data_IF_939847684432
#
_entry.id   IF_939847684432
#
_cell.length_a   1.000
_cell.length_b   1.000
_cell.length_c   1.000
_cell.angle_alpha   90.00
_cell.angle_beta   90.00
_cell.angle_gamma   90.00
#
_symmetry.space_group_name_H-M   'P 1'
#
loop_
_entity.id
_entity.type
_entity.pdbx_description
1 polymer ?
#
# COMPACT_ATOMS: atom_id res chain seq x y z
N UNK A 1 4.57 -9.82 -14.44
CA UNK A 1 5.14 -9.42 -12.99
C UNK A 1 5.24 -7.50 -13.12
N UNK A 2 4.68 -6.68 -11.99
CA UNK A 2 4.37 -5.46 -12.00
C UNK A 2 6.23 -5.37 -11.40
N UNK A 3 7.21 -4.43 -12.67
CA UNK A 3 8.31 -3.58 -12.15
C UNK A 3 8.74 -2.46 -12.38
N UNK A 4 9.86 -1.88 -11.51
CA UNK A 4 9.67 -0.26 -11.58
C UNK A 4 9.80 -0.03 -13.14
N UNK A 5 9.55 1.32 -13.45
CA UNK A 5 9.51 2.38 -14.73
C UNK A 5 7.92 1.94 -15.12
N UNK A 6 7.32 0.64 -14.97
CA UNK A 6 6.41 0.70 -15.69
C UNK A 6 4.92 1.35 -15.21
N UNK A 7 4.05 1.33 -16.07
CA UNK A 7 2.65 1.79 -15.88
C UNK A 7 1.95 0.85 -14.59
N UNK A 8 2.23 1.82 -13.47
CA UNK A 8 1.34 1.06 -11.97
C UNK A 8 -0.49 0.82 -13.08
N UNK A 9 -0.87 -0.06 -12.70
CA UNK A 9 -2.43 -0.99 -12.58
C UNK A 9 -3.10 0.55 -12.19
N UNK A 10 -4.48 0.56 -12.86
CA UNK A 10 -5.44 1.12 -12.04
C UNK A 10 -5.89 1.16 -10.92
N UNK A 11 -6.22 2.69 -10.00
CA UNK A 11 -6.30 2.13 -9.02
C UNK A 11 -7.68 3.07 -8.50
N UNK A 12 -8.47 2.33 -7.79
CA UNK A 12 -9.63 2.86 -7.87
C UNK A 12 -10.40 2.54 -6.40
N UNK A 13 -10.78 3.34 -5.47
CA UNK A 13 -11.25 2.57 -4.16
C UNK A 13 -12.20 4.19 -3.93
N UNK A 14 -13.00 3.26 -2.52
CA UNK A 14 -14.11 4.12 -1.77
C UNK A 14 -12.68 4.88 -0.68
N UNK A 15 -13.10 5.65 0.06
CA UNK A 15 -12.34 6.56 1.34
C UNK A 15 -13.38 6.64 2.09
N UNK A 16 -12.66 6.39 3.74
CA UNK A 16 -13.39 6.42 4.68
C UNK A 16 -13.82 8.41 5.05
N UNK A 17 -12.99 8.96 4.65
CA UNK A 17 -13.05 10.28 4.67
C UNK A 17 -13.39 11.43 3.58
N UNK A 18 -12.93 10.91 2.35
CA UNK A 18 -13.07 11.96 1.84
C UNK A 18 -13.82 11.56 -0.04
N UNK A 19 -14.46 10.56 -0.06
CA UNK A 19 -15.48 9.85 -1.14
C UNK A 19 -14.08 8.86 -2.13
N UNK A 20 -14.27 9.24 -3.08
CA UNK A 20 -13.56 7.96 -4.22
C UNK A 20 -11.72 8.43 -4.01
N UNK A 21 -10.92 7.22 -4.28
CA UNK A 21 -9.39 7.80 -4.53
C UNK A 21 -8.92 7.34 -5.66
N UNK A 22 -8.79 7.93 -6.84
CA UNK A 22 -8.59 7.75 -7.92
C UNK A 22 -6.71 7.72 -8.27
N UNK A 23 -6.15 7.07 -8.19
CA UNK A 23 -4.01 7.10 -8.03
C UNK A 23 -4.01 7.94 -9.54
N UNK A 24 -5.17 7.61 -10.61
CA UNK A 24 -4.30 8.36 -11.90
C UNK A 24 -4.74 9.72 -11.70
N UNK A 25 -5.52 10.24 -10.78
CA UNK A 25 -6.17 11.76 -10.87
C UNK A 25 -4.97 12.35 -9.10
N UNK A 26 -4.88 11.46 -8.71
CA UNK A 26 -3.51 12.11 -7.81
C UNK A 26 -2.45 12.98 -8.35
N UNK A 27 -1.99 14.00 -7.80
CA UNK A 27 -0.98 15.24 -8.37
C UNK A 27 0.32 15.41 -7.33
N UNK A 28 0.69 14.51 -6.81
CA UNK A 28 1.72 14.73 -5.62
C UNK A 28 2.76 14.93 -6.32
N UNK A 29 3.62 16.31 -5.45
CA UNK A 29 4.72 16.74 -6.15
C UNK A 29 5.64 16.11 -6.47
N UNK A 30 6.01 15.10 -5.69
CA UNK A 30 6.53 14.02 -6.19
C UNK A 30 6.64 12.01 -6.47
N UNK A 31 5.61 11.86 -5.16
CA UNK A 31 5.18 10.04 -5.23
C UNK A 31 3.82 10.36 -4.71
N UNK A 32 2.80 9.14 -4.77
CA UNK A 32 2.10 8.77 -3.69
C UNK A 32 2.88 7.23 -3.61
N UNK A 33 2.41 7.18 -1.88
CA UNK A 33 2.73 6.22 -1.40
C UNK A 33 1.63 5.24 -0.99
N UNK A 34 1.63 3.97 -2.01
CA UNK A 34 0.64 2.73 -1.75
C UNK A 34 0.49 1.58 -0.82
N UNK A 35 -0.04 2.01 -0.13
CA UNK A 35 0.20 0.68 1.45
C UNK A 35 -0.83 -0.04 1.64
N UNK A 36 -0.89 -0.93 0.77
CA UNK A 36 -1.90 -2.46 0.77
C UNK A 36 -1.53 -2.60 2.60
N UNK A 37 -2.63 -3.36 2.86
CA UNK A 37 -2.48 -3.97 3.99
C UNK A 37 -3.88 -5.17 4.20
N UNK A 38 -3.39 -6.39 5.12
CA UNK A 38 -4.34 -7.10 4.86
C UNK A 38 -5.97 -7.13 5.48
N UNK A 39 -6.38 -6.17 6.31
CA UNK A 39 -7.68 -5.50 6.99
C UNK A 39 -7.51 -5.35 8.08
N UNK A 40 -8.68 -5.77 9.14
CA UNK A 40 -9.07 -5.37 10.57
C UNK A 40 -8.69 -6.89 11.19
N UNK A 41 -8.67 -7.97 10.63
CA UNK A 41 -8.05 -8.94 11.15
C UNK A 41 -6.99 -9.16 11.76
N UNK A 42 -5.94 -8.05 11.60
CA UNK A 42 -4.60 -8.30 11.12
C UNK A 42 -3.80 -7.53 12.14
N UNK A 43 -3.32 -7.78 13.63
CA UNK A 43 -3.21 -6.91 14.69
C UNK A 43 -1.55 -6.10 14.06
N UNK A 44 -0.45 -6.99 13.25
CA UNK A 44 0.91 -6.45 12.35
C UNK A 44 0.22 -5.60 11.58
N UNK A 45 -1.24 -5.27 11.32
CA UNK A 45 -1.24 -4.10 9.99
C UNK A 45 -2.18 -3.28 11.03
N UNK A 46 -2.44 -2.95 11.95
CA UNK A 46 -2.97 -2.18 12.93
C UNK A 46 -1.52 -1.39 13.90
N UNK A 47 -0.68 -1.85 13.80
CA UNK A 47 0.86 -1.21 14.27
C UNK A 47 1.04 -0.72 13.09
N UNK A 48 1.31 -1.32 12.09
CA UNK A 48 1.81 -1.04 10.94
C UNK A 48 1.37 0.80 10.18
N UNK A 49 0.20 0.72 9.95
CA UNK A 49 -0.62 1.86 10.00
C UNK A 49 -0.69 2.66 10.99
N UNK A 50 -0.59 2.58 12.12
CA UNK A 50 -0.07 3.70 13.09
C UNK A 50 1.21 4.13 13.16
N UNK A 51 2.35 3.31 12.16
CA UNK A 51 3.57 4.07 11.94
C UNK A 51 3.66 5.10 10.47
N UNK A 52 2.75 4.68 9.74
CA UNK A 52 2.31 5.34 8.67
C UNK A 52 1.71 6.67 9.19
N UNK A 53 0.55 6.57 9.50
CA UNK A 53 0.25 7.91 10.26
C UNK A 53 0.84 8.84 10.80
N UNK A 54 1.57 8.44 12.10
CA UNK A 54 2.87 9.00 12.56
C UNK A 54 4.17 9.78 11.88
N UNK A 55 3.87 8.78 10.87
CA UNK A 55 5.27 9.45 9.75
C UNK A 55 4.59 10.03 8.35
N UNK A 56 3.07 10.14 8.09
CA UNK A 56 2.42 10.81 7.31
C UNK A 56 3.05 12.68 7.29
N UNK A 57 3.22 13.04 8.20
CA UNK A 57 4.14 14.99 7.87
C UNK A 57 5.13 14.61 7.03
N UNK A 58 5.91 13.53 7.44
CA UNK A 58 7.65 13.21 7.09
C UNK A 58 7.40 13.09 5.85
N UNK A 59 6.67 12.28 4.90
CA UNK A 59 6.10 12.13 3.86
C UNK A 59 5.88 13.03 3.18
N UNK A 60 4.62 14.04 3.94
CA UNK A 60 4.34 15.24 2.93
C UNK A 60 5.30 16.68 2.90
N UNK A 61 6.41 16.31 3.66
CA UNK A 61 7.61 17.60 3.53
C UNK A 61 8.00 16.91 2.41
N UNK A 62 8.25 15.77 1.67
CA UNK A 62 8.93 15.16 0.74
C UNK A 62 8.51 15.55 -0.44
N UNK A 63 7.30 16.01 -0.34
CA UNK A 63 6.33 16.08 -1.42
C UNK A 63 5.77 14.37 -1.79
N UNK A 64 5.37 13.56 -1.08
CA UNK A 64 4.77 12.09 -1.44
C UNK A 64 3.39 12.31 -0.59
N UNK A 65 2.62 11.80 -1.12
CA UNK A 65 0.86 11.70 -0.63
C UNK A 65 1.19 10.22 0.50
N UNK A 66 0.34 9.88 0.72
CA UNK A 66 -0.32 8.33 1.50
C UNK A 66 -1.16 7.99 1.52
N UNK A 67 -1.74 6.96 1.40
CA UNK A 67 -2.92 6.13 1.24
C UNK A 67 -2.29 4.73 1.66
N UNK A 68 -3.40 3.78 2.59
CA UNK A 68 -3.55 2.84 3.03
C UNK A 68 -4.68 1.76 2.88
N UNK A 69 -4.82 0.61 2.23
CA UNK A 69 -6.45 0.14 0.84
C UNK A 69 -6.07 -1.40 1.61
N UNK A 70 -7.66 -2.01 1.77
CA UNK A 70 -7.54 -3.18 2.33
C UNK A 70 -8.51 -3.64 0.98
N UNK A 71 -8.82 -4.85 1.07
CA UNK A 71 -9.81 -5.51 0.67
C UNK A 71 -10.85 -5.41 1.29
N UNK A 72 -11.19 -5.18 2.99
CA UNK A 72 -12.01 -5.18 3.29
C UNK A 72 -13.22 -4.13 3.05
N UNK A 73 -14.60 -4.21 3.54
CA UNK A 73 -15.28 -3.42 3.36
C UNK A 73 -15.63 -2.39 4.21
N UNK A 74 -16.44 -1.37 3.77
CA UNK A 74 -16.18 -0.05 4.72
C UNK A 74 -16.46 -0.27 5.91
N UNK A 75 -17.32 -0.66 7.07
CA UNK A 75 -17.30 -1.49 8.10
C UNK A 75 -16.33 -1.80 8.70
N UNK A 76 -15.48 -2.71 8.07
CA UNK A 76 -14.48 -3.22 8.40
C UNK A 76 -13.18 -2.38 8.64
N UNK A 77 -13.05 -1.85 7.45
CA UNK A 77 -12.41 -0.86 7.33
C UNK A 77 -12.51 0.43 8.54
N UNK A 78 -13.32 0.83 8.76
CA UNK A 78 -13.77 1.90 9.84
C UNK A 78 -13.81 1.72 11.12
N UNK A 79 -13.61 0.14 11.31
CA UNK A 79 -13.43 -0.40 12.85
C UNK A 79 -11.65 0.06 12.97
N UNK A 80 -10.83 -0.66 11.63
CA UNK A 80 -9.83 -0.24 11.89
C UNK A 80 -9.50 0.93 12.08
N UNK A 81 -9.73 1.80 11.97
CA UNK A 81 -9.56 3.66 11.83
C UNK A 81 -9.59 3.51 12.86
N UNK A 82 -11.15 3.60 13.23
CA UNK A 82 -11.26 3.93 14.94
C UNK A 82 -10.81 3.21 15.85
N UNK A 83 -10.68 2.24 15.81
CA UNK A 83 -9.80 1.59 16.78
C UNK A 83 -8.34 1.51 16.89
N UNK A 84 -7.67 2.62 16.00
CA UNK A 84 -6.20 2.55 15.99
C UNK A 84 -5.60 4.05 14.73
N UNK A 85 -6.02 4.56 14.74
CA UNK A 85 -5.65 5.95 13.55
C UNK A 85 -6.48 7.10 14.45
N UNK A 86 -5.69 8.18 13.83
CA UNK A 86 -6.24 9.39 14.38
C UNK A 86 -6.81 10.07 13.08
N UNK A 87 -6.52 9.52 11.48
CA UNK A 87 -7.18 10.04 9.93
C UNK A 87 -7.80 8.91 9.63
N UNK A 88 -9.24 8.97 9.58
CA UNK A 88 -9.75 8.15 8.78
C UNK A 88 -9.56 8.70 6.92
N UNK A 89 -9.24 9.51 6.63
CA UNK A 89 -9.17 9.93 4.95
C UNK A 89 -7.69 9.42 4.43
N UNK A 90 -6.63 8.37 5.54
CA UNK A 90 -5.89 8.07 4.85
C UNK A 90 -6.33 6.52 4.54
N UNK A 91 -7.22 6.24 4.95
CA UNK A 91 -7.98 4.93 4.80
C UNK A 91 -8.98 4.56 3.39
N UNK A 92 -8.22 3.43 2.46
CA UNK A 92 -9.06 3.31 1.28
C UNK A 92 -9.44 1.78 1.71
N UNK A 93 -10.89 1.42 1.31
CA UNK A 93 -11.91 -0.11 1.06
C UNK A 93 -12.21 -0.27 0.15
N UNK A 94 -12.55 -1.55 -0.08
CA UNK A 94 -13.03 -2.23 -0.91
C UNK A 94 -12.84 -2.32 -2.18
N UNK A 95 -11.09 -2.97 -2.24
CA UNK A 95 -10.35 -2.79 -3.08
C UNK A 95 -10.33 -4.56 -3.51
N UNK A 96 -10.66 -4.64 -4.76
CA UNK A 96 -11.07 -6.22 -5.33
C UNK A 96 -10.00 -6.76 -5.48
N UNK A 97 -10.10 -7.79 -5.35
CA UNK A 97 -9.07 -9.58 -5.63
C UNK A 97 -8.30 -9.30 -6.95
N UNK A 98 -9.09 -9.15 -7.33
CA UNK A 98 -9.22 -8.45 -9.05
C UNK A 98 -7.99 -8.22 -9.06
N UNK A 99 -7.99 -6.58 -8.56
CA UNK A 99 -7.21 -5.59 -8.79
C UNK A 99 -6.01 -6.00 -8.08
N UNK A 100 -6.25 -6.44 -6.73
CA UNK A 100 -4.76 -6.79 -6.31
C UNK A 100 -4.12 -7.65 -6.49
N UNK A 101 -4.45 -8.40 -7.21
CA UNK A 101 -4.22 -9.62 -8.54
C UNK A 101 -2.95 -8.82 -9.84
N UNK A 102 -3.62 -7.40 -9.89
CA UNK A 102 -3.12 -6.82 -10.68
C UNK A 102 -1.38 -6.15 -10.12
N UNK A 103 -2.10 -5.78 -9.14
CA UNK A 103 -0.62 -4.81 -8.53
C UNK A 103 0.18 -6.25 -7.86
N UNK A 104 -0.24 -7.18 -8.32
CA UNK A 104 1.03 -8.52 -7.87
C UNK A 104 0.91 -9.05 -6.43
N UNK A 105 -0.29 -8.41 -5.75
CA UNK A 105 -0.46 -9.22 -4.15
C UNK A 105 -0.71 -10.19 -4.41
N UNK A 106 0.08 -10.92 -3.19
CA UNK A 106 -0.61 -12.52 -2.78
C UNK A 106 -1.97 -12.23 -2.14
N UNK A 107 -2.50 -13.29 -2.32
CA UNK A 107 -3.94 -13.66 -2.15
C UNK A 107 -4.16 -15.42 -1.05
N UNK A 108 -4.37 -14.54 -0.29
CA UNK A 108 -4.56 -15.95 0.90
C UNK A 108 -6.05 -16.15 1.29
N UNK A 109 -6.20 -17.77 1.72
CA UNK A 109 -7.61 -18.05 2.38
C UNK A 109 -7.66 -17.72 3.53
N UNK A 110 -8.73 -17.60 4.30
CA UNK A 110 -9.07 -17.60 5.60
C UNK A 110 -8.64 -19.26 6.34
N UNK A 111 -8.18 -18.44 7.93
CA UNK A 111 -7.70 -19.88 8.64
C UNK A 111 -8.61 -19.54 9.90
N UNK A 112 -9.54 -19.22 9.86
CA UNK A 112 -10.70 -18.39 10.84
C UNK A 112 -10.24 -17.54 11.53
N UNK A 113 -10.40 -17.66 12.45
CA UNK A 113 -10.06 -16.53 13.86
C UNK A 113 -8.60 -16.33 13.92
N UNK A 114 -8.39 -14.96 14.30
CA UNK A 114 -7.11 -14.38 14.51
C UNK A 114 -6.67 -14.34 16.04
N UNK A 115 -5.81 -13.98 16.45
CA UNK A 115 -4.95 -14.16 17.65
C UNK A 115 -5.99 -12.76 18.56
N UNK A 116 -6.42 -11.97 17.93
CA UNK A 116 -7.35 -11.08 18.48
C UNK A 116 -9.02 -11.34 18.46
N UNK A 117 -9.23 -12.27 17.91
CA UNK A 117 -10.75 -13.03 18.11
C UNK A 117 -11.56 -12.36 17.03
N UNK A 118 -10.98 -12.06 15.96
CA UNK A 118 -11.61 -11.12 14.64
C UNK A 118 -11.62 -12.84 13.34
N UNK A 119 -12.16 -13.00 12.86
CA UNK A 119 -12.40 -13.56 11.73
C UNK A 119 -11.85 -13.01 10.63
N UNK A 120 -10.74 -13.94 10.17
CA UNK A 120 -10.38 -13.39 8.70
C UNK A 120 -11.44 -13.51 7.42
N UNK A 121 -11.61 -12.82 6.12
CA UNK A 121 -12.24 -12.97 5.46
C UNK A 121 -12.51 -14.21 4.63
N UNK A 122 -13.11 -15.06 3.40
CA UNK A 122 -12.75 -15.99 2.98
C UNK A 122 -11.51 -15.84 2.70
N UNK A 123 -11.15 -14.86 1.64
CA UNK A 123 -9.84 -14.47 0.99
C UNK A 123 -9.88 -13.10 1.04
N UNK A 124 -8.90 -12.76 0.97
CA UNK A 124 -8.06 -11.71 0.99
C UNK A 124 -6.44 -11.00 0.55
N UNK A 125 -5.82 -9.50 0.38
CA UNK A 125 -4.91 -9.71 -0.54
C UNK A 125 -3.79 -9.80 0.86
N UNK A 126 -2.59 -9.99 0.85
CA UNK A 126 -1.25 -10.11 1.64
C UNK A 126 -0.62 -8.64 1.16
N UNK A 127 0.39 -8.24 2.29
CA UNK A 127 0.48 -6.54 2.17
C UNK A 127 1.75 -6.14 1.28
N UNK A 128 1.50 -4.80 0.60
CA UNK A 128 2.58 -4.70 -0.25
C UNK A 128 2.86 -2.93 -0.24
N UNK A 129 3.62 -2.75 -0.66
CA UNK A 129 4.07 -0.91 -0.61
C UNK A 129 4.52 -0.71 -1.70
N UNK A 130 4.07 0.21 -2.18
CA UNK A 130 4.55 1.16 -3.63
C UNK A 130 4.85 2.68 -3.25
N UNK A 131 5.55 2.80 -4.35
CA UNK A 131 6.11 4.51 -4.27
C UNK A 131 5.48 4.85 -5.74
N UNK A 132 5.06 5.38 -6.17
CA UNK A 132 4.11 5.58 -7.58
C UNK A 132 4.80 7.27 -8.33
N UNK A 133 5.18 7.52 -8.84
CA UNK A 133 5.03 8.85 -9.27
C UNK A 133 4.14 9.37 -9.78
N UNK A 134 4.27 10.87 -10.44
CA UNK A 134 2.92 11.65 -10.94
C UNK A 134 2.35 11.07 -12.33
N UNK A 135 3.08 10.59 -13.31
CA UNK A 135 3.26 10.16 -13.91
C UNK A 135 2.49 8.79 -14.58
N UNK A 136 2.37 8.11 -13.24
CA UNK A 136 1.84 6.87 -12.95
C UNK A 136 2.60 5.93 -13.05
N UNK A 137 3.70 6.02 -13.12
CA UNK A 137 4.87 5.11 -13.35
C UNK A 137 5.71 4.61 -11.67
N UNK A 138 5.70 3.18 -11.75
CA UNK A 138 6.42 2.58 -10.33
C UNK A 138 7.71 3.16 -10.18
N UNK A 139 8.03 3.49 -9.01
CA UNK A 139 9.65 4.07 -8.68
C UNK A 139 9.99 2.94 -7.73
N UNK A 140 9.28 2.38 -7.08
CA UNK A 140 9.30 1.26 -5.59
C UNK A 140 8.35 0.06 -5.45
N UNK A 141 8.82 -1.30 -5.21
CA UNK A 141 7.88 -1.73 -4.87
C UNK A 141 8.07 -3.30 -4.04
N UNK A 142 7.61 -3.29 -3.11
CA UNK A 142 7.79 -4.64 -2.06
C UNK A 142 6.45 -4.97 -2.05
N UNK A 143 6.33 -6.85 -2.08
CA UNK A 143 5.23 -7.24 -2.07
C UNK A 143 5.61 -8.33 -0.79
N UNK A 144 4.69 -8.79 -0.21
CA UNK A 144 5.26 -9.64 0.82
C UNK A 144 4.33 -10.77 0.95
N UNK A 145 4.44 -12.22 1.01
CA UNK A 145 3.82 -13.24 0.87
C UNK A 145 3.13 -13.61 2.55
N UNK A 146 3.67 -12.92 3.40
CA UNK A 146 3.38 -13.01 5.08
C UNK A 146 3.16 -11.54 5.63
N UNK A 147 2.68 -11.33 6.51
CA UNK A 147 2.35 -9.91 7.42
C UNK A 147 3.71 -9.72 8.46
N UNK A 148 4.63 -10.35 9.06
CA UNK A 148 5.68 -9.73 9.97
C UNK A 148 6.72 -9.30 9.26
N UNK A 149 7.28 -9.13 7.78
CA UNK A 149 8.19 -8.53 7.61
C UNK A 149 7.91 -7.77 6.53
N UNK A 150 7.78 -6.61 6.98
CA UNK A 150 7.77 -5.41 5.96
C UNK A 150 8.53 -4.19 5.62
N UNK A 151 8.54 -3.68 4.57
CA UNK A 151 9.50 -1.88 4.65
C UNK A 151 9.53 -1.52 6.00
N UNK A 152 10.24 -0.70 6.70
CA UNK A 152 10.36 0.38 7.17
C UNK A 152 10.18 1.66 6.85
N UNK A 153 9.00 2.28 7.54
CA UNK A 153 8.53 3.78 7.19
C UNK A 153 9.73 4.51 6.94
N UNK A 154 10.54 4.78 8.45
CA UNK A 154 11.17 5.80 8.68
C UNK A 154 12.63 5.88 7.84
N UNK A 155 13.11 4.36 7.51
CA UNK A 155 14.10 3.84 7.00
C UNK A 155 13.89 4.56 5.18
N UNK A 156 12.89 4.29 4.78
CA UNK A 156 11.90 4.72 3.53
C UNK A 156 12.01 6.61 3.47
N UNK A 157 11.58 7.14 4.78
CA UNK A 157 11.73 8.20 4.87
C UNK A 157 13.33 9.00 4.60
N UNK A 158 14.15 8.56 5.14
CA UNK A 158 15.58 8.66 4.72
C UNK A 158 15.77 7.79 3.71
N UNK A 159 15.72 7.62 2.93
CA UNK A 159 16.16 6.86 2.35
C UNK A 159 15.20 8.32 0.46
N UNK A 160 14.12 8.95 1.01
CA UNK A 160 13.66 9.76 -0.10
C UNK A 160 14.55 10.95 0.09
N UNK A 161 15.21 11.02 1.82
CA UNK A 161 15.94 12.36 1.57
C UNK A 161 17.65 12.48 0.23
N UNK A 162 17.75 10.98 0.08
CA UNK A 162 18.97 11.10 -0.76
C UNK A 162 18.31 10.90 -2.12
N UNK A 163 17.44 10.12 -2.75
CA UNK A 163 16.60 10.22 -3.59
C UNK A 163 16.33 11.49 -4.33
N UNK A 164 15.26 12.38 -3.39
CA UNK A 164 15.69 13.17 -3.92
C UNK A 164 16.47 14.62 -4.34
N UNK A 165 17.39 14.55 -3.63
CA UNK A 165 18.77 15.29 -3.59
C UNK A 165 19.48 15.27 -4.63
N UNK A 166 19.74 13.94 -5.18
CA UNK A 166 20.75 13.13 -6.15
C UNK A 166 19.61 12.95 -7.50
N UNK A 167 18.22 12.80 -7.49
CA UNK A 167 17.46 12.14 -8.30
C UNK A 167 17.74 10.73 -9.27
N UNK A 168 17.78 9.92 -7.75
CA UNK A 168 17.96 8.81 -7.86
C UNK A 168 16.94 7.99 -8.64
N UNK A 169 17.41 7.15 -9.90
CA UNK A 169 16.35 6.74 -10.63
C UNK A 169 15.81 5.79 -10.70
N UNK A 170 14.34 5.12 -10.49
CA UNK A 170 14.10 3.96 -10.36
C UNK A 170 14.60 2.98 -10.91
N UNK A 171 15.42 1.28 -10.25
CA UNK A 171 16.28 0.30 -10.26
C UNK A 171 15.03 -0.60 -10.40
N UNK A 172 15.57 -1.57 -11.20
CA UNK A 172 14.92 -3.00 -11.20
C UNK A 172 13.98 -3.08 -11.96
N UNK A 173 14.35 -2.50 -13.15
CA UNK A 173 13.24 -1.74 -14.54
C UNK A 173 13.95 -3.08 -15.86
N UNK A 174 14.37 -4.13 -15.49
CA UNK A 174 15.02 -4.58 -16.50
C UNK A 174 14.52 -6.62 -16.19
N UNK A 175 13.93 -6.85 -17.32
CA UNK A 175 13.48 -8.30 -17.20
C UNK A 175 14.32 -9.34 -18.26
N UNK A 176 14.64 -10.23 -17.54
CA UNK A 176 15.96 -11.24 -18.07
C UNK A 176 15.00 -12.00 -19.21
N UNK A 177 14.83 -12.50 -20.33
CA UNK A 177 14.08 -13.46 -20.95
C UNK A 177 14.39 -14.77 -20.48
N UNK A 178 13.24 -15.36 -20.36
CA UNK A 178 13.51 -16.99 -19.67
C UNK A 178 14.54 -17.34 -20.71
N UNK A 179 15.45 -18.43 -20.67
CA UNK A 179 15.40 -19.02 -21.45
C UNK A 179 14.45 -19.96 -22.23
N UNK A 180 14.29 -20.48 -23.31
CA UNK A 180 13.17 -21.31 -23.84
C UNK A 180 13.40 -22.93 -23.36
N UNK A 181 12.64 -23.15 -22.59
CA UNK A 181 12.43 -24.43 -21.73
C UNK A 181 12.33 -25.86 -23.07
#
# INVERSE_FOLDING_TARGET
MLIPRQQAPDLSVDTLGAGRFRLIDEKPERMTLVCFYRGLHCPICASYLKELERLTPAFAERGVATIAISSDDEARARAMADAQLGRADLVGHGLSLADAGKWGLYISASRGKTSIGIDEPALFSEPGLFLIRPDNTVYYLSVQSMPFVRPNFAEMVQALDFVIKNDYPARGEQLLEQPAA
#
